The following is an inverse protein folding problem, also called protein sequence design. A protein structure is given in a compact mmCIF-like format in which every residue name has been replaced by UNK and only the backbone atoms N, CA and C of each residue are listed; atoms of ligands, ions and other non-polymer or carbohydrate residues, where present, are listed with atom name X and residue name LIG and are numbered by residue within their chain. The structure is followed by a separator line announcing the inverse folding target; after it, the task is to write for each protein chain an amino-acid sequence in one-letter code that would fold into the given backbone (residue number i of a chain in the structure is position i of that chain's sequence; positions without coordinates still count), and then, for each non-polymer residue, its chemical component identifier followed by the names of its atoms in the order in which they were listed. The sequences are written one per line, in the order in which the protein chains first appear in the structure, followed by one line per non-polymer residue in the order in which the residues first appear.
data_IF_178167767721
#
_entry.id   IF_178167767721
#
_cell.length_a   1.000
_cell.length_b   1.000
_cell.length_c   1.000
_cell.angle_alpha   90.00
_cell.angle_beta   90.00
_cell.angle_gamma   90.00
#
_symmetry.space_group_name_H-M   'P 1'
#
loop_
_entity.id
_entity.type
_entity.pdbx_description
1 polymer ?
#
# COMPACT_ATOMS: atom_id res chain seq x y z
N UNK A 1 -20.26 -11.10 17.33
CA UNK A 1 -20.39 -12.45 16.55
C UNK A 1 -21.55 -12.73 15.71
N UNK A 2 -21.54 -12.89 13.88
CA UNK A 2 -22.54 -13.60 13.17
C UNK A 2 -23.20 -14.39 14.40
N UNK A 3 -22.79 -15.69 14.59
CA UNK A 3 -23.17 -16.71 15.59
C UNK A 3 -24.24 -16.21 16.27
N UNK A 4 -23.80 -15.44 17.52
CA UNK A 4 -24.59 -14.98 18.27
C UNK A 4 -25.22 -14.36 17.74
N UNK A 5 -26.22 -13.04 16.53
CA UNK A 5 -27.00 -12.70 16.26
C UNK A 5 -27.93 -13.63 15.45
N UNK A 6 -27.72 -14.62 15.27
CA UNK A 6 -28.27 -15.74 13.99
C UNK A 6 -28.71 -16.29 15.26
N UNK A 7 -28.06 -16.79 16.54
CA UNK A 7 -28.15 -17.67 17.49
C UNK A 7 -27.98 -19.12 17.03
N UNK A 8 -27.08 -19.19 15.98
CA UNK A 8 -26.23 -20.60 15.65
C UNK A 8 -25.35 -20.76 15.94
N UNK A 9 -25.13 -22.22 15.78
CA UNK A 9 -23.57 -22.84 16.26
C UNK A 9 -22.41 -22.42 15.21
N UNK A 10 -21.15 -21.66 15.72
CA UNK A 10 -20.55 -21.06 15.28
C UNK A 10 -19.90 -22.52 13.63
N UNK A 11 -19.97 -23.48 14.05
CA UNK A 11 -19.93 -24.63 12.86
C UNK A 11 -20.58 -24.51 11.37
N UNK A 12 -21.88 -24.12 11.96
CA UNK A 12 -23.33 -23.79 10.71
C UNK A 12 -22.76 -22.18 9.68
N UNK A 13 -22.48 -21.74 10.63
CA UNK A 13 -22.01 -20.64 10.04
C UNK A 13 -20.60 -20.63 9.32
N UNK A 14 -19.61 -21.32 9.80
CA UNK A 14 -18.53 -21.21 8.82
C UNK A 14 -19.25 -22.31 7.87
N UNK A 15 -19.70 -23.54 7.73
CA UNK A 15 -20.29 -23.92 6.73
C UNK A 15 -21.13 -23.49 5.56
N UNK A 16 -22.33 -22.39 6.95
CA UNK A 16 -22.40 -21.14 5.20
C UNK A 16 -21.78 -20.79 4.56
N UNK A 17 -21.03 -19.61 5.28
CA UNK A 17 -19.93 -19.10 4.62
C UNK A 17 -18.96 -19.55 3.57
N UNK A 18 -18.47 -20.75 3.54
CA UNK A 18 -17.05 -21.22 3.24
C UNK A 18 -18.07 -22.25 1.98
N UNK A 19 -18.93 -22.65 2.08
CA UNK A 19 -19.43 -23.94 1.30
C UNK A 19 -20.81 -23.32 0.67
N UNK A 20 -21.63 -22.76 1.68
CA UNK A 20 -22.78 -22.83 0.49
C UNK A 20 -22.77 -21.16 -0.25
N UNK A 21 -21.88 -19.93 0.50
CA UNK A 21 -21.71 -19.03 0.14
C UNK A 21 -20.09 -18.88 -0.85
N UNK A 22 -19.29 -19.81 -1.02
CA UNK A 22 -18.30 -19.87 -1.02
C UNK A 22 -17.33 -18.48 -0.55
N UNK A 23 -17.57 -18.30 -0.09
CA UNK A 23 -17.04 -16.93 0.60
C UNK A 23 -15.36 -17.27 1.74
N UNK A 24 -14.20 -16.79 1.43
CA UNK A 24 -13.14 -16.59 2.01
C UNK A 24 -12.50 -15.79 2.78
N UNK A 25 -12.12 -16.06 4.24
CA UNK A 25 -11.64 -15.26 5.17
C UNK A 25 -10.80 -14.58 4.26
N UNK A 26 -9.94 -13.15 4.24
CA UNK A 26 -9.14 -12.54 4.00
C UNK A 26 -8.94 -11.69 4.96
N UNK A 27 -7.79 -11.70 5.29
CA UNK A 27 -6.96 -10.52 6.40
C UNK A 27 -6.69 -9.65 5.89
N UNK A 28 -7.23 -8.74 6.48
CA UNK A 28 -6.69 -7.27 6.32
C UNK A 28 -5.04 -6.95 5.84
N UNK A 29 -4.74 -6.53 5.06
CA UNK A 29 -3.61 -6.23 4.76
C UNK A 29 -3.42 -4.34 5.56
N UNK A 30 -2.47 -4.63 6.42
CA UNK A 30 -2.14 -3.60 7.30
C UNK A 30 -1.44 -2.23 6.03
N UNK A 31 -2.79 -0.75 6.23
CA UNK A 31 -1.72 0.33 5.70
C UNK A 31 -1.06 1.23 6.63
N UNK A 32 -0.16 1.46 6.59
CA UNK A 32 0.68 2.30 7.41
C UNK A 32 0.13 3.27 7.79
N UNK A 33 -0.65 4.13 7.21
CA UNK A 33 -1.02 5.08 7.51
C UNK A 33 -2.64 5.29 7.13
N UNK A 34 -3.40 5.93 8.26
CA UNK A 34 -4.87 6.20 8.05
C UNK A 34 -4.57 7.70 7.27
N UNK A 35 -5.32 8.19 5.93
CA UNK A 35 -5.33 9.18 5.03
C UNK A 35 -6.01 10.05 5.17
N UNK A 36 -6.14 11.31 5.45
CA UNK A 36 -6.94 12.48 5.50
C UNK A 36 -8.04 12.69 4.12
N UNK A 37 -8.57 13.06 3.61
CA UNK A 37 -9.61 12.97 2.48
C UNK A 37 -8.39 13.63 1.19
N UNK A 38 -8.17 15.15 1.62
CA UNK A 38 -7.36 15.56 1.50
C UNK A 38 -6.21 14.96 0.47
N UNK A 39 -5.86 14.30 1.04
CA UNK A 39 -4.27 13.37 1.08
C UNK A 39 -5.06 12.14 0.17
N UNK A 40 -6.31 12.05 -0.11
CA UNK A 40 -6.91 11.10 -0.76
C UNK A 40 -7.02 11.59 -2.48
N UNK A 41 -7.36 12.69 -1.95
CA UNK A 41 -7.81 13.61 -3.54
C UNK A 41 -6.78 14.15 -3.86
N UNK A 42 -5.42 14.38 -3.15
CA UNK A 42 -4.23 15.01 -3.57
C UNK A 42 -3.29 13.38 -4.52
N UNK A 43 -3.96 12.27 -3.96
CA UNK A 43 -2.97 11.23 -4.50
C UNK A 43 -3.95 10.73 -5.33
N UNK A 44 -4.92 11.27 -6.25
CA UNK A 44 -5.84 10.67 -7.35
C UNK A 44 -5.52 11.81 -8.38
N UNK A 45 -4.75 13.30 -8.13
CA UNK A 45 -4.66 14.19 -8.78
C UNK A 45 -3.50 13.74 -9.38
N UNK A 46 -2.44 13.48 -8.97
CA UNK A 46 -1.02 13.25 -9.21
C UNK A 46 -1.21 11.91 -9.94
N UNK A 47 -1.77 10.84 -9.37
CA UNK A 47 -2.15 9.63 -10.26
C UNK A 47 -2.69 9.87 -11.70
N UNK A 48 -3.16 10.48 -11.99
CA UNK A 48 -4.23 11.17 -13.23
C UNK A 48 -3.34 11.61 -14.10
N UNK A 49 -2.29 12.67 -13.22
CA UNK A 49 -1.43 13.63 -14.18
C UNK A 49 -0.21 12.73 -14.38
N UNK A 50 0.25 11.39 -13.66
CA UNK A 50 1.35 10.27 -14.33
C UNK A 50 0.44 9.80 -15.39
N UNK A 51 -0.68 8.98 -15.42
CA UNK A 51 -1.39 8.39 -16.18
C UNK A 51 -1.16 8.89 -17.32
N UNK A 52 -1.64 10.08 -17.53
CA UNK A 52 -1.62 11.18 -18.91
C UNK A 52 -0.09 10.60 -19.53
N UNK A 53 1.12 11.31 -18.54
CA UNK A 53 2.32 11.17 -18.56
C UNK A 53 2.66 9.68 -19.36
N UNK A 54 2.26 9.01 -18.97
CA UNK A 54 2.61 7.46 -19.44
C UNK A 54 2.06 6.89 -20.42
N UNK A 55 0.66 7.83 -21.08
CA UNK A 55 0.06 7.68 -22.28
C UNK A 55 0.40 8.31 -23.26
N UNK A 56 0.89 9.69 -23.17
CA UNK A 56 1.38 10.35 -24.19
C UNK A 56 2.81 9.77 -24.51
N UNK A 57 3.79 9.67 -23.42
CA UNK A 57 4.73 8.75 -23.83
C UNK A 57 4.86 7.60 -23.41
N UNK A 58 5.36 6.61 -24.16
CA UNK A 58 5.18 5.02 -23.71
C UNK A 58 6.71 4.63 -23.10
N UNK A 59 7.90 5.41 -23.52
CA UNK A 59 9.15 5.21 -23.00
C UNK A 59 9.17 6.08 -21.89
N UNK A 60 8.51 7.05 -21.23
CA UNK A 60 8.36 7.88 -20.22
C UNK A 60 9.19 7.10 -18.90
N UNK A 61 8.54 5.70 -18.55
CA UNK A 61 8.94 4.93 -17.33
C UNK A 61 10.72 4.44 -17.77
N UNK A 62 10.88 4.38 -18.72
CA UNK A 62 12.14 3.92 -19.38
C UNK A 62 13.08 5.15 -18.26
N UNK A 63 12.89 6.17 -18.33
CA UNK A 63 14.09 6.93 -17.99
C UNK A 63 13.72 7.00 -15.82
N UNK A 64 12.55 6.54 -15.81
CA UNK A 64 12.18 6.89 -14.07
C UNK A 64 13.26 5.71 -13.20
N UNK A 65 13.91 6.53 -12.53
CA UNK A 65 15.00 6.25 -11.24
C UNK A 65 14.32 6.00 -9.74
N UNK A 66 14.00 4.96 -9.55
CA UNK A 66 13.33 5.18 -8.12
C UNK A 66 14.50 4.29 -6.92
N UNK A 67 14.62 4.91 -5.74
CA UNK A 67 15.49 4.10 -4.80
C UNK A 67 14.78 4.23 -2.96
N UNK A 68 14.82 3.30 -2.34
CA UNK A 68 14.33 3.73 -1.00
C UNK A 68 15.30 2.96 -0.55
N UNK A 69 15.11 3.39 1.33
CA UNK A 69 16.18 2.55 1.80
C UNK A 69 15.50 1.95 2.93
N UNK A 70 15.98 0.39 2.90
CA UNK A 70 15.55 -0.52 3.77
C UNK A 70 16.20 -0.72 5.05
N UNK A 71 15.59 -0.85 6.45
CA UNK A 71 16.89 -1.24 7.22
C UNK A 71 16.44 -2.88 7.11
N UNK A 72 18.23 -3.24 7.43
CA UNK A 72 18.88 -4.93 7.53
C UNK A 72 18.81 -5.37 8.48
N UNK A 73 17.58 -6.27 9.29
CA UNK A 73 17.74 -6.94 10.73
C UNK A 73 18.90 -8.07 10.25
N UNK A 74 19.76 -8.24 10.55
CA UNK A 74 20.55 -9.76 10.35
C UNK A 74 19.51 -10.71 11.30
N UNK A 75 19.02 -11.51 10.90
CA UNK A 75 18.21 -12.79 10.91
C UNK A 75 19.02 -13.90 11.09
N UNK A 76 19.61 -14.19 12.03
CA UNK A 76 20.21 -15.63 12.49
C UNK A 76 18.75 -16.47 12.02
N UNK A 77 19.10 -17.48 11.26
CA UNK A 77 17.99 -18.32 10.21
C UNK A 77 16.84 -18.60 11.20
N UNK A 78 15.83 -18.53 10.46
CA UNK A 78 14.76 -18.98 10.57
C UNK A 78 13.90 -18.16 9.30
N UNK A 79 13.64 -19.28 7.96
CA UNK A 79 13.51 -19.55 6.83
C UNK A 79 11.95 -18.85 6.49
N UNK A 80 12.46 -17.23 6.53
CA UNK A 80 11.03 -16.41 6.21
C UNK A 80 11.06 -16.08 4.88
N UNK A 81 11.67 -16.23 3.80
CA UNK A 81 11.17 -15.75 2.08
C UNK A 81 10.30 -15.51 1.98
N UNK A 82 10.40 -14.32 1.84
CA UNK A 82 9.02 -13.41 1.85
C UNK A 82 8.60 -13.51 0.09
N UNK A 83 7.23 -13.78 0.01
CA UNK A 83 6.50 -14.41 -1.30
C UNK A 83 5.90 -12.74 -2.11
N UNK A 84 7.17 -12.16 -2.08
CA UNK A 84 6.66 -10.69 -2.73
C UNK A 84 6.45 -10.46 -4.25
N UNK A 85 7.06 -12.02 -4.41
CA UNK A 85 7.65 -12.36 -6.74
C UNK A 85 5.95 -12.80 -7.11
N UNK A 86 4.93 -12.55 -7.20
CA UNK A 86 3.82 -12.64 -7.90
C UNK A 86 2.75 -11.64 -7.82
N UNK A 87 2.61 -10.92 -8.16
CA UNK A 87 2.24 -9.79 -8.05
C UNK A 87 1.73 -9.33 -9.64
N UNK A 88 0.06 -9.05 -9.98
CA UNK A 88 -0.19 -8.67 -11.54
C UNK A 88 0.20 -7.39 -11.53
N UNK A 89 0.76 -6.93 -12.42
CA UNK A 89 1.20 -5.52 -12.92
C UNK A 89 0.53 -4.57 -12.05
N UNK A 90 -1.02 -4.25 -12.19
CA UNK A 90 -1.77 -3.35 -11.46
C UNK A 90 -0.90 -3.26 -9.89
N UNK A 91 -0.82 -3.95 -9.47
CA UNK A 91 -0.06 -4.25 -7.99
C UNK A 91 1.39 -3.28 -8.02
N UNK A 92 1.98 -3.53 -8.59
CA UNK A 92 3.46 -2.99 -8.68
C UNK A 92 3.14 -1.21 -9.46
N UNK A 93 2.04 -1.10 -10.20
CA UNK A 93 1.65 -0.42 -10.45
C UNK A 93 1.30 0.99 -9.11
N UNK A 94 0.64 0.57 -8.39
CA UNK A 94 0.08 0.99 -6.97
C UNK A 94 1.37 1.33 -5.91
N UNK A 95 2.27 0.39 -5.84
CA UNK A 95 2.97 0.62 -5.17
C UNK A 95 4.37 1.36 -5.54
N UNK A 96 4.41 1.75 -6.82
CA UNK A 96 5.43 2.56 -7.29
C UNK A 96 4.99 3.99 -7.09
N UNK A 97 3.49 4.11 -7.09
CA UNK A 97 2.85 5.30 -6.93
C UNK A 97 3.23 5.59 -5.10
N UNK A 98 3.03 4.77 -4.30
CA UNK A 98 3.34 4.64 -2.86
C UNK A 98 4.29 4.98 -2.50
N UNK A 99 5.43 4.84 -3.14
CA UNK A 99 6.82 5.09 -3.15
C UNK A 99 7.17 6.32 -3.37
N UNK A 100 6.53 7.01 -4.70
CA UNK A 100 6.67 8.40 -4.89
C UNK A 100 6.27 9.25 -4.46
N UNK A 101 4.83 8.87 -3.38
CA UNK A 101 4.43 9.81 -2.50
C UNK A 101 4.94 10.11 -1.17
N UNK A 102 5.66 9.01 -0.58
CA UNK A 102 6.54 8.80 0.60
C UNK A 102 7.53 9.42 0.42
N UNK A 103 8.28 9.82 -0.76
CA UNK A 103 9.54 10.46 -1.17
C UNK A 103 8.95 12.11 -1.13
N UNK A 104 8.18 12.45 -1.49
CA UNK A 104 7.07 13.97 -1.95
C UNK A 104 7.36 14.04 -0.75
N UNK A 105 6.36 13.40 0.21
CA UNK A 105 5.84 13.86 1.62
C UNK A 105 7.04 14.55 2.17
N UNK A 106 8.30 13.17 2.52
CA UNK A 106 9.31 14.16 3.06
C UNK A 106 10.40 15.28 2.61
N UNK A 107 10.34 15.69 1.29
CA UNK A 107 10.50 16.79 0.58
C UNK A 107 9.64 17.67 1.22
N UNK A 108 8.46 17.85 1.27
CA UNK A 108 7.17 19.10 1.74
C UNK A 108 7.69 19.33 2.79
N UNK A 109 8.12 18.33 3.86
CA UNK A 109 8.70 18.73 5.34
C UNK A 109 9.94 19.56 5.70
N UNK A 110 11.20 18.59 4.66
CA UNK A 110 12.18 19.90 4.95
C UNK A 110 12.08 21.43 4.36
N UNK A 111 11.22 21.80 4.19
CA UNK A 111 10.97 23.45 3.73
C UNK A 111 10.24 23.80 4.84
N UNK A 112 9.96 23.52 5.57
CA UNK A 112 8.82 24.40 6.68
C UNK A 112 8.86 24.62 7.98
N UNK A 113 10.37 24.33 8.31
CA UNK A 113 10.99 24.60 9.32
C UNK A 113 11.34 26.09 10.00
N UNK A 114 11.38 26.76 10.64
CA UNK A 114 12.35 27.82 10.96
C UNK A 114 13.93 27.56 11.34
N UNK A 115 14.94 28.19 10.33
CA UNK A 115 16.08 27.83 10.96
C UNK A 115 16.16 28.56 12.44
N UNK A 116 16.21 28.22 13.76
CA UNK A 116 16.40 28.61 14.76
C UNK A 116 18.18 29.61 14.80
N UNK A 117 18.17 30.35 15.24
CA UNK A 117 19.39 30.80 15.25
C UNK A 117 20.59 30.42 15.71
N UNK A 118 21.63 29.84 15.65
CA UNK A 118 23.08 29.23 15.62
C UNK A 118 22.94 30.24 17.19
N UNK A 119 23.69 29.47 18.24
CA UNK A 119 24.49 29.59 19.49
C UNK A 119 25.81 29.29 19.08
#
# INVERSE_FOLDING_TARGET
MISEQLNLPKTIVHEIVSEDLALRKICAKLVPKVLTDAQKEHRVEVWKELKELCTDDPSFLDNVITGDGSWYAPIYRTGLYSSSKNYPEAVLKLEVAVMYWNTLDRRYRSTTYPQDPED
#
